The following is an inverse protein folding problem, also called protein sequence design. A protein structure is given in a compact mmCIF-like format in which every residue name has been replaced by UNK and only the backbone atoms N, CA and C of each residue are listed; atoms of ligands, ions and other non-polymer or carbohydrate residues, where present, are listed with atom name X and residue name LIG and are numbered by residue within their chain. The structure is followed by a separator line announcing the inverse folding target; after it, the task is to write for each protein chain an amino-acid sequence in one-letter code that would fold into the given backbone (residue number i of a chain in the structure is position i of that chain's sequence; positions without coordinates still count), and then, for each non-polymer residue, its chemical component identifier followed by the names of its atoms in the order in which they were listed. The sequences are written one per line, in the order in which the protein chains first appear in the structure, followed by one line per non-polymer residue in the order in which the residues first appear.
data_IF_573560797147
#
_entry.id   IF_573560797147
#
_cell.length_a   1.000
_cell.length_b   1.000
_cell.length_c   1.000
_cell.angle_alpha   90.00
_cell.angle_beta   90.00
_cell.angle_gamma   90.00
#
_symmetry.space_group_name_H-M   'P 1'
#
loop_
_entity.id
_entity.type
_entity.pdbx_description
1 polymer ?
#
# COMPACT_ATOMS: atom_id res chain seq x y z
N UNK A 1 -21.71 20.78 38.77
CA UNK A 1 -20.82 19.64 37.46
C UNK A 1 -21.44 19.87 36.77
N UNK A 2 -21.38 20.42 35.72
CA UNK A 2 -22.15 19.77 34.59
C UNK A 2 -21.05 18.88 33.22
N UNK A 3 -21.67 18.11 32.79
CA UNK A 3 -21.35 17.23 31.92
C UNK A 3 -20.89 17.56 30.17
N UNK A 4 -20.15 18.07 29.69
CA UNK A 4 -19.64 18.65 28.35
C UNK A 4 -20.17 16.83 27.67
N UNK A 5 -21.17 17.48 26.99
CA UNK A 5 -21.86 16.57 25.88
C UNK A 5 -20.61 16.50 24.98
N UNK A 6 -20.38 15.36 23.98
CA UNK A 6 -19.75 15.14 22.92
C UNK A 6 -20.46 15.60 21.65
N UNK A 7 -19.80 16.43 21.32
CA UNK A 7 -20.90 16.80 19.85
C UNK A 7 -19.78 16.36 18.45
N UNK A 8 -18.82 15.56 18.79
CA UNK A 8 -17.87 14.76 18.11
C UNK A 8 -18.51 14.03 17.72
N UNK A 9 -20.02 13.06 18.02
CA UNK A 9 -20.97 12.32 16.74
C UNK A 9 -21.38 12.73 15.77
N UNK A 10 -21.41 13.89 15.44
CA UNK A 10 -21.90 14.58 14.50
C UNK A 10 -20.82 14.57 13.48
N UNK A 11 -19.78 14.06 13.39
CA UNK A 11 -18.88 13.92 12.29
C UNK A 11 -18.69 12.55 12.12
N UNK A 12 -19.33 11.45 13.15
CA UNK A 12 -19.30 10.09 12.85
C UNK A 12 -20.64 9.47 11.85
N UNK A 13 -21.54 9.89 12.23
CA UNK A 13 -22.86 9.53 11.99
C UNK A 13 -23.62 10.25 10.49
N UNK A 14 -23.61 9.65 9.40
CA UNK A 14 -24.12 9.94 8.00
C UNK A 14 -24.57 8.69 7.49
N UNK A 15 -26.19 8.75 8.08
CA UNK A 15 -27.01 7.81 7.29
C UNK A 15 -26.51 6.25 7.48
N UNK A 16 -27.84 4.94 7.26
CA UNK A 16 -27.51 4.21 7.60
C UNK A 16 -27.16 3.24 6.58
N UNK A 17 -26.18 2.68 6.62
CA UNK A 17 -24.53 2.20 6.09
C UNK A 17 -25.60 0.99 4.94
N UNK A 18 -26.25 0.57 4.83
CA UNK A 18 -27.36 -0.25 3.94
C UNK A 18 -27.67 0.44 2.76
N UNK A 19 -28.39 1.79 2.56
CA UNK A 19 -29.44 2.25 1.92
C UNK A 19 -27.86 3.20 1.06
N UNK A 20 -26.61 3.39 1.97
CA UNK A 20 -25.14 3.70 0.82
C UNK A 20 -24.69 2.66 0.05
N UNK A 21 -24.60 1.24 0.95
CA UNK A 21 -24.55 0.11 -0.02
C UNK A 21 -24.75 -0.18 -0.95
N UNK A 22 -26.30 0.08 -0.83
CA UNK A 22 -26.70 -0.03 -2.08
C UNK A 22 -27.13 0.53 -3.17
N UNK A 23 -27.37 1.56 -2.61
CA UNK A 23 -26.83 2.74 -4.16
C UNK A 23 -25.52 2.71 -4.91
N UNK A 24 -24.62 2.93 -3.77
CA UNK A 24 -23.25 2.29 -4.38
C UNK A 24 -23.16 0.96 -5.61
N UNK A 25 -24.23 -0.37 -5.00
CA UNK A 25 -24.13 -1.45 -5.96
C UNK A 25 -24.58 -1.31 -6.96
N UNK A 26 -25.52 -0.36 -7.14
CA UNK A 26 -26.63 -0.56 -7.91
C UNK A 26 -25.70 0.88 -8.97
N UNK A 27 -25.14 1.82 -8.35
CA UNK A 27 -24.29 2.68 -9.32
C UNK A 27 -23.31 1.97 -10.37
N UNK A 28 -21.93 0.95 -9.21
CA UNK A 28 -21.47 0.23 -10.05
C UNK A 28 -21.87 -0.85 -10.68
N UNK A 29 -23.13 -1.32 -10.93
CA UNK A 29 -24.50 -2.37 -11.80
C UNK A 29 -24.19 -1.41 -13.11
N UNK A 30 -24.82 0.02 -12.84
CA UNK A 30 -25.07 0.52 -13.99
C UNK A 30 -23.49 0.92 -14.67
N UNK A 31 -22.96 1.66 -14.42
CA UNK A 31 -21.55 1.64 -15.14
C UNK A 31 -20.67 0.39 -15.74
N UNK A 32 -21.08 -0.83 -15.23
CA UNK A 32 -20.32 -2.11 -15.65
C UNK A 32 -21.43 -2.05 -16.44
N UNK A 33 -22.72 -1.95 -17.34
CA UNK A 33 -23.57 -2.19 -17.97
C UNK A 33 -22.97 -1.00 -18.89
N UNK A 34 -22.97 0.06 -18.70
CA UNK A 34 -22.03 1.33 -19.89
C UNK A 34 -21.39 0.89 -20.15
N UNK A 35 -20.09 0.57 -19.67
CA UNK A 35 -19.05 0.30 -19.98
C UNK A 35 -18.72 -1.01 -21.22
N UNK A 36 -19.91 -1.88 -21.11
CA UNK A 36 -20.18 -3.08 -21.85
C UNK A 36 -20.77 -2.73 -22.91
N UNK A 37 -22.06 -2.18 -23.13
CA UNK A 37 -22.21 -1.51 -23.90
C UNK A 37 -21.43 -0.74 -24.96
N UNK A 38 -21.09 0.28 -24.37
CA UNK A 38 -19.67 1.49 -25.14
C UNK A 38 -18.56 -0.44 -25.95
N UNK A 39 -18.41 -0.92 -24.89
CA UNK A 39 -17.38 -1.74 -25.66
C UNK A 39 -18.35 -3.19 -26.96
N UNK A 40 -19.16 -3.20 -27.07
CA UNK A 40 -19.91 -3.89 -27.54
C UNK A 40 -20.22 -2.46 -29.28
N UNK A 41 -20.58 -1.60 -28.95
CA UNK A 41 -20.39 -0.37 -30.25
C UNK A 41 -19.26 -0.35 -30.70
N UNK A 42 -18.02 -0.28 -29.49
CA UNK A 42 -16.86 0.23 -30.66
C UNK A 42 -16.76 -1.25 -31.14
N UNK A 43 -17.04 -2.70 -30.93
CA UNK A 43 -17.18 -4.24 -31.93
C UNK A 43 -17.46 -3.52 -32.52
N UNK A 44 -18.82 -3.73 -33.06
CA UNK A 44 -19.90 -3.44 -33.58
C UNK A 44 -19.01 -2.37 -35.23
N UNK A 45 -18.82 -1.03 -34.69
CA UNK A 45 -18.31 -0.15 -35.25
C UNK A 45 -16.94 -0.46 -35.76
N UNK A 46 -16.01 -1.43 -35.81
CA UNK A 46 -14.99 -1.89 -36.02
C UNK A 46 -15.22 -3.23 -36.75
N UNK A 47 -16.75 -4.02 -36.62
CA UNK A 47 -16.93 -4.84 -37.36
C UNK A 47 -17.99 -4.41 -38.67
N UNK A 48 -18.08 -3.43 -39.02
CA UNK A 48 -18.66 -2.41 -39.57
C UNK A 48 -17.84 -2.35 -41.16
N UNK A 49 -16.79 -1.40 -40.03
CA UNK A 49 -15.55 -1.04 -40.96
C UNK A 49 -14.62 -1.49 -41.47
N UNK A 50 -14.42 -3.03 -41.06
CA UNK A 50 -13.96 -4.43 -41.43
C UNK A 50 -14.96 -5.07 -42.98
N UNK A 51 -16.20 -4.47 -42.93
CA UNK A 51 -16.81 -5.16 -44.20
C UNK A 51 -17.18 -3.91 -44.85
N UNK A 52 -16.50 -2.54 -44.83
CA UNK A 52 -16.68 -1.72 -45.94
C UNK A 52 -17.92 -0.69 -45.67
N UNK A 53 -19.31 -1.14 -44.76
CA UNK A 53 -20.14 -0.53 -43.95
C UNK A 53 -20.03 0.40 -43.17
N UNK A 54 -20.77 1.52 -43.30
CA UNK A 54 -21.10 2.62 -42.38
C UNK A 54 -21.95 1.86 -41.60
N UNK A 55 -21.03 2.62 -39.95
CA UNK A 55 -21.77 2.46 -38.86
C UNK A 55 -22.83 3.03 -38.41
N UNK A 56 -24.47 3.00 -38.69
CA UNK A 56 -25.50 3.29 -38.08
C UNK A 56 -25.43 3.09 -36.52
N UNK A 57 -25.79 4.39 -35.51
CA UNK A 57 -25.74 3.79 -34.77
C UNK A 57 -27.47 3.81 -34.32
N UNK A 58 -27.51 2.65 -33.49
CA UNK A 58 -29.18 2.42 -33.58
C UNK A 58 -29.84 3.35 -32.10
N UNK A 59 -29.33 4.35 -31.55
CA UNK A 59 -29.71 5.34 -30.62
C UNK A 59 -30.17 6.48 -31.85
N UNK A 60 -29.55 6.80 -32.83
CA UNK A 60 -29.89 7.73 -34.14
C UNK A 60 -31.00 7.48 -34.77
N UNK A 61 -31.29 6.34 -34.45
CA UNK A 61 -32.54 5.90 -35.83
C UNK A 61 -33.82 6.63 -35.05
N UNK A 62 -34.26 7.68 -35.38
CA UNK A 62 -35.26 8.65 -35.17
C UNK A 62 -36.78 7.68 -35.63
N UNK A 63 -37.66 7.49 -35.04
CA UNK A 63 -38.79 6.57 -35.97
C UNK A 63 -39.43 7.25 -37.18
N UNK A 64 -39.39 6.84 -37.96
CA UNK A 64 -40.26 7.60 -38.70
C UNK A 64 -41.66 8.20 -38.35
N UNK A 65 -42.25 9.32 -38.95
CA UNK A 65 -43.32 9.41 -38.64
C UNK A 65 -44.60 8.37 -38.85
N UNK A 66 -45.84 8.90 -37.58
CA UNK A 66 -46.66 7.32 -37.82
C UNK A 66 -47.75 8.70 -38.31
N UNK A 67 -47.75 8.55 -39.79
CA UNK A 67 -49.18 9.11 -40.23
C UNK A 67 -50.31 8.15 -40.36
N UNK A 68 -51.60 8.00 -41.03
CA UNK A 68 -52.27 7.92 -40.54
C UNK A 68 -53.41 6.70 -40.98
N UNK A 69 -53.93 5.67 -39.96
CA UNK A 69 -55.16 4.65 -39.99
C UNK A 69 -55.41 4.27 -41.63
N UNK A 70 -55.93 2.99 -41.45
CA UNK A 70 -56.81 2.15 -41.89
C UNK A 70 -56.27 1.71 -43.35
N UNK A 71 -56.62 0.93 -44.17
CA UNK A 71 -57.36 -0.70 -43.54
C UNK A 71 -56.90 -1.64 -44.58
N UNK A 72 -57.53 -3.14 -43.51
CA UNK A 72 -57.39 -4.18 -44.46
C UNK A 72 -56.04 -4.76 -45.70
N UNK A 73 -55.85 -6.02 -45.84
CA UNK A 73 -56.61 -7.22 -45.64
C UNK A 73 -55.67 -8.66 -46.39
N UNK A 74 -55.87 -9.70 -45.95
CA UNK A 74 -54.61 -10.78 -46.13
C UNK A 74 -54.82 -11.17 -47.61
N UNK A 75 -54.52 -12.19 -48.20
CA UNK A 75 -52.82 -12.96 -48.36
C UNK A 75 -52.50 -13.66 -49.49
N UNK A 76 -51.38 -13.91 -49.94
CA UNK A 76 -51.21 -15.01 -51.06
C UNK A 76 -49.68 -15.35 -51.29
N UNK A 77 -48.83 -16.18 -50.84
CA UNK A 77 -48.29 -17.05 -52.06
C UNK A 77 -47.04 -16.99 -52.65
N UNK A 78 -46.49 -17.99 -52.25
CA UNK A 78 -44.96 -18.37 -53.49
C UNK A 78 -44.99 -18.63 -54.88
N UNK A 79 -44.47 -18.77 -56.17
CA UNK A 79 -43.06 -19.33 -56.00
C UNK A 79 -42.37 -19.45 -57.23
N UNK A 80 -41.17 -20.12 -57.29
CA UNK A 80 -40.19 -20.41 -58.07
C UNK A 80 -39.23 -18.91 -58.88
N UNK A 81 -38.42 -19.56 -59.72
CA UNK A 81 -37.48 -20.14 -60.02
C UNK A 81 -35.77 -20.38 -60.72
N UNK A 82 -35.28 -21.12 -61.24
CA UNK A 82 -34.10 -21.59 -61.76
C UNK A 82 -32.91 -20.78 -62.03
N UNK A 83 -31.67 -21.32 -61.84
CA UNK A 83 -30.89 -21.60 -62.49
C UNK A 83 -30.32 -20.60 -63.62
N UNK A 84 -28.80 -20.43 -63.61
CA UNK A 84 -27.97 -20.22 -64.67
C UNK A 84 -26.24 -19.83 -63.94
N UNK A 85 -25.67 -20.71 -65.29
CA UNK A 85 -24.08 -20.72 -65.20
C UNK A 85 -23.85 -21.32 -66.60
N UNK A 86 -22.43 -20.76 -67.35
CA UNK A 86 -21.45 -21.41 -67.35
C UNK A 86 -20.01 -21.03 -67.90
N UNK A 87 -19.02 -21.70 -67.87
CA UNK A 87 -17.78 -21.51 -68.45
C UNK A 87 -16.85 -20.61 -68.61
N UNK A 88 -15.01 -20.74 -67.93
CA UNK A 88 -14.38 -21.25 -68.48
C UNK A 88 -13.40 -21.22 -69.47
N UNK A 89 -11.92 -21.18 -69.72
CA UNK A 89 -10.94 -21.71 -68.84
C UNK A 89 -9.79 -20.93 -69.53
N UNK A 90 -8.32 -21.53 -68.98
CA UNK A 90 -6.51 -21.22 -69.03
C UNK A 90 -6.11 -19.80 -69.09
N UNK A 91 -5.08 -19.99 -69.21
CA UNK A 91 -3.17 -20.47 -68.86
C UNK A 91 -2.30 -19.99 -68.93
N UNK A 92 -1.14 -20.57 -68.69
CA UNK A 92 0.36 -19.54 -68.29
C UNK A 92 1.15 -19.42 -69.49
N UNK A 93 2.28 -19.00 -69.30
CA UNK A 93 3.35 -19.54 -68.19
C UNK A 93 4.47 -18.52 -68.21
N UNK A 94 5.49 -18.87 -67.09
CA UNK A 94 6.68 -18.23 -67.06
C UNK A 94 7.90 -18.28 -65.90
N UNK A 95 8.76 -18.95 -65.63
CA UNK A 95 9.97 -19.49 -64.95
C UNK A 95 10.95 -18.24 -65.08
N UNK A 96 12.74 -18.45 -64.45
CA UNK A 96 12.77 -19.24 -63.18
C UNK A 96 13.39 -18.02 -61.87
N UNK A 97 13.19 -19.20 -60.95
CA UNK A 97 14.11 -19.78 -59.84
C UNK A 97 15.33 -19.17 -59.25
N UNK A 98 15.09 -19.32 -57.97
CA UNK A 98 16.24 -19.34 -57.08
C UNK A 98 16.08 -19.78 -56.15
N UNK A 99 16.79 -20.71 -55.35
CA UNK A 99 16.98 -21.16 -53.66
C UNK A 99 16.48 -19.91 -52.45
N UNK A 100 15.97 -20.66 -51.34
CA UNK A 100 15.75 -22.12 -50.92
C UNK A 100 16.23 -22.23 -49.35
N UNK A 101 15.63 -22.38 -48.48
CA UNK A 101 15.23 -23.79 -47.02
C UNK A 101 14.29 -23.11 -46.60
N UNK A 102 13.62 -24.76 -45.54
CA UNK A 102 12.83 -24.72 -45.30
C UNK A 102 12.52 -24.63 -43.44
N UNK A 103 11.49 -24.19 -43.34
CA UNK A 103 11.02 -25.03 -41.59
C UNK A 103 10.21 -26.17 -41.60
N UNK A 104 10.31 -26.64 -40.75
CA UNK A 104 9.19 -27.76 -40.20
C UNK A 104 8.32 -27.00 -38.96
N UNK A 105 7.31 -27.11 -39.09
CA UNK A 105 5.94 -27.11 -37.92
C UNK A 105 5.48 -28.20 -37.16
N UNK A 106 5.13 -27.67 -36.48
CA UNK A 106 4.26 -28.54 -35.28
C UNK A 106 4.05 -30.31 -35.68
N UNK A 107 3.66 -30.49 -34.19
CA UNK A 107 2.91 -32.17 -34.14
C UNK A 107 3.33 -32.77 -33.27
N UNK A 108 3.07 -33.93 -32.60
CA UNK A 108 1.46 -33.69 -31.73
C UNK A 108 1.59 -35.15 -30.86
N UNK A 109 0.86 -34.75 -29.76
CA UNK A 109 0.72 -35.18 -28.34
C UNK A 109 0.14 -36.90 -28.79
N UNK A 110 0.72 -37.87 -28.27
CA UNK A 110 -0.01 -39.05 -28.33
C UNK A 110 -0.08 -40.11 -26.78
N UNK A 111 -1.38 -39.57 -26.75
CA UNK A 111 -1.63 -40.67 -25.20
C UNK A 111 -1.43 -42.18 -25.09
N UNK A 112 -0.91 -42.52 -23.97
CA UNK A 112 -0.56 -43.79 -23.30
C UNK A 112 -2.06 -44.21 -22.25
N UNK A 113 -2.69 -45.37 -22.59
CA UNK A 113 -4.01 -45.75 -21.88
C UNK A 113 -3.23 -46.25 -19.96
N UNK A 114 -4.49 -46.29 -18.61
CA UNK A 114 -4.20 -46.91 -17.96
C UNK A 114 -4.95 -48.24 -17.71
N UNK A 115 -4.68 -49.10 -17.58
CA UNK A 115 -5.23 -50.42 -17.08
C UNK A 115 -4.17 -51.08 -15.59
N UNK A 116 -5.50 -51.71 -14.62
CA UNK A 116 -5.61 -51.52 -13.56
C UNK A 116 -4.31 -53.34 -13.49
N UNK A 117 -3.88 -53.40 -12.13
CA UNK A 117 -3.34 -54.41 -11.46
C UNK A 117 -3.02 -53.85 -10.16
N UNK A 118 -3.77 -54.91 -8.92
CA UNK A 118 -3.57 -54.11 -7.80
C UNK A 118 -2.72 -55.44 -6.77
N UNK A 119 -2.33 -55.16 -5.57
CA UNK A 119 -1.62 -56.07 -4.24
C UNK A 119 -0.91 -55.66 -3.08
N UNK A 120 -2.29 -55.57 -2.24
CA UNK A 120 -1.18 -54.92 -0.93
C UNK A 120 -0.11 -56.11 -0.54
N UNK A 121 0.91 -55.15 -0.30
CA UNK A 121 1.90 -56.37 0.46
C UNK A 121 2.65 -54.83 1.62
N UNK A 122 3.33 -55.75 3.06
CA UNK A 122 3.53 -54.88 4.11
C UNK A 122 4.47 -54.09 4.25
N UNK A 123 4.25 -53.08 5.28
CA UNK A 123 4.85 -51.89 5.88
C UNK A 123 6.17 -52.47 6.52
N UNK A 124 7.39 -53.07 6.02
CA UNK A 124 8.38 -53.36 6.42
C UNK A 124 9.60 -52.46 5.76
N UNK A 125 10.81 -52.51 6.77
CA UNK A 125 11.98 -51.31 6.26
C UNK A 125 12.91 -51.02 5.28
N UNK A 126 12.54 -50.21 3.89
CA UNK A 126 13.76 -50.10 3.24
C UNK A 126 15.08 -48.97 3.29
N UNK A 127 16.31 -49.26 2.74
CA UNK A 127 17.41 -49.00 3.43
C UNK A 127 17.92 -47.49 2.75
N UNK A 128 18.77 -46.80 3.00
CA UNK A 128 19.38 -45.75 3.39
C UNK A 128 20.05 -45.71 1.39
N UNK A 129 18.82 -44.92 0.59
CA UNK A 129 19.50 -44.82 -0.38
C UNK A 129 20.99 -43.85 -0.71
N UNK A 130 21.62 -44.22 -1.06
CA UNK A 130 23.08 -43.76 -1.53
C UNK A 130 22.59 -42.19 -2.56
N UNK A 131 22.68 -41.30 -2.24
CA UNK A 131 22.64 -40.29 -2.85
C UNK A 131 23.40 -40.04 -4.29
N UNK A 132 23.65 -40.34 -5.36
CA UNK A 132 24.67 -40.31 -6.64
C UNK A 132 25.32 -38.49 -6.38
N UNK A 133 25.95 -38.61 -6.60
CA UNK A 133 26.60 -37.58 -7.13
C UNK A 133 26.16 -36.56 -7.97
N UNK A 134 25.75 -35.40 -7.02
CA UNK A 134 24.50 -34.60 -7.40
C UNK A 134 24.81 -34.23 -8.86
N UNK A 135 23.68 -33.30 -9.77
CA UNK A 135 23.61 -32.50 -11.04
C UNK A 135 23.84 -31.03 -10.49
N UNK A 136 25.06 -30.49 -11.31
CA UNK A 136 25.36 -29.10 -10.72
C UNK A 136 24.66 -27.98 -10.44
N UNK A 137 23.55 -28.29 -11.39
CA UNK A 137 22.25 -27.13 -11.60
C UNK A 137 21.18 -27.27 -10.56
N UNK A 138 21.67 -28.34 -9.24
CA UNK A 138 20.75 -28.32 -8.12
C UNK A 138 21.30 -28.26 -6.63
N UNK A 139 23.02 -27.61 -7.21
CA UNK A 139 23.34 -27.22 -6.02
C UNK A 139 23.24 -26.09 -5.98
N UNK A 140 23.52 -25.10 -6.82
CA UNK A 140 22.96 -23.41 -6.99
C UNK A 140 21.81 -22.76 -6.55
N UNK A 141 20.85 -24.21 -6.75
CA UNK A 141 19.45 -23.81 -6.05
C UNK A 141 19.45 -23.46 -4.10
N UNK A 142 19.96 -24.35 -3.41
CA UNK A 142 19.93 -24.82 -2.17
C UNK A 142 20.66 -23.23 -1.97
N UNK A 143 21.88 -22.32 -2.83
CA UNK A 143 22.95 -21.31 -2.20
C UNK A 143 21.77 -20.00 -2.72
N UNK A 144 21.18 -20.65 -3.89
CA UNK A 144 20.19 -19.06 -4.35
C UNK A 144 19.17 -18.86 -3.00
N UNK A 145 17.85 -19.61 -2.69
CA UNK A 145 17.53 -19.51 -1.68
C UNK A 145 17.88 -18.71 -0.39
N UNK A 146 18.95 -19.31 0.07
CA UNK A 146 20.02 -18.61 1.40
C UNK A 146 20.56 -16.97 0.85
N UNK A 147 20.97 -16.47 -0.11
CA UNK A 147 21.22 -15.39 -0.66
C UNK A 147 19.95 -14.33 -0.28
N UNK A 148 18.78 -14.26 0.07
CA UNK A 148 17.71 -13.55 0.14
C UNK A 148 17.56 -13.05 1.19
N UNK A 149 18.12 -13.34 2.16
CA UNK A 149 18.15 -12.94 3.62
C UNK A 149 19.52 -12.53 4.14
N UNK A 150 20.08 -12.10 3.51
CA UNK A 150 21.23 -11.15 3.85
C UNK A 150 21.23 -9.90 4.31
N UNK A 151 21.51 -9.98 5.30
CA UNK A 151 21.46 -8.12 6.39
C UNK A 151 22.71 -7.71 6.50
N UNK A 152 23.26 -6.21 6.81
CA UNK A 152 24.19 -5.86 6.96
C UNK A 152 24.76 -5.72 8.96
N UNK A 153 25.75 -5.93 9.04
CA UNK A 153 25.76 -6.67 10.41
C UNK A 153 25.28 -5.32 11.33
N UNK A 154 25.59 -4.08 11.07
CA UNK A 154 24.96 -3.04 11.90
C UNK A 154 23.63 -3.03 12.09
N UNK A 155 22.66 -3.96 11.18
CA UNK A 155 20.90 -4.18 10.82
C UNK A 155 21.09 -5.34 12.01
N UNK A 156 21.65 -6.20 11.57
CA UNK A 156 21.69 -7.28 12.51
C UNK A 156 22.01 -6.91 14.14
N UNK A 157 22.70 -6.53 14.57
CA UNK A 157 23.29 -5.96 15.88
C UNK A 157 22.26 -4.94 16.64
N UNK A 158 21.37 -4.04 15.69
CA UNK A 158 20.42 -3.47 16.03
C UNK A 158 19.19 -4.10 16.28
N UNK A 159 18.85 -5.20 15.75
CA UNK A 159 17.50 -6.42 15.21
C UNK A 159 17.85 -7.02 16.08
N UNK A 160 18.64 -7.43 17.12
CA UNK A 160 19.00 -8.49 18.25
C UNK A 160 18.44 -7.85 19.61
N UNK A 161 18.37 -6.24 19.34
CA UNK A 161 17.88 -5.41 20.52
C UNK A 161 18.77 -5.01 21.39
N UNK A 162 20.31 -5.65 21.07
CA UNK A 162 21.58 -5.16 21.92
C UNK A 162 21.75 -3.30 22.04
N UNK A 163 21.82 -2.59 20.48
CA UNK A 163 22.18 -1.01 20.86
C UNK A 163 21.39 -0.41 19.73
N UNK A 164 21.70 0.36 19.52
CA UNK A 164 21.42 1.37 18.43
C UNK A 164 21.78 1.03 17.06
N UNK A 165 21.57 0.98 16.19
CA UNK A 165 22.16 1.01 14.94
C UNK A 165 23.66 1.61 14.72
N UNK A 166 23.80 2.93 15.12
CA UNK A 166 25.18 3.36 14.79
C UNK A 166 26.00 3.45 15.93
N UNK A 167 25.68 2.92 17.06
CA UNK A 167 26.31 2.13 18.56
C UNK A 167 26.50 0.34 17.74
N UNK A 168 25.98 0.24 17.42
CA UNK A 168 25.97 -1.07 16.41
C UNK A 168 27.26 -0.74 15.64
N UNK A 169 27.50 -0.26 14.70
CA UNK A 169 28.73 0.11 13.40
C UNK A 169 29.61 0.44 14.50
N UNK A 170 29.75 0.93 15.31
CA UNK A 170 31.06 1.55 16.38
C UNK A 170 31.37 0.46 16.62
N UNK A 171 30.18 -0.57 17.78
CA UNK A 171 31.18 -1.58 18.78
C UNK A 171 31.62 -2.93 17.14
N UNK A 172 31.06 -2.76 15.92
CA UNK A 172 31.71 -3.62 15.25
C UNK A 172 33.20 -3.03 14.29
N UNK A 173 33.18 -1.42 14.43
CA UNK A 173 34.90 -0.89 13.90
C UNK A 173 35.43 -1.22 15.22
N UNK A 174 35.24 -0.98 16.17
CA UNK A 174 35.55 -1.49 17.32
C UNK A 174 36.52 -2.92 17.70
N UNK A 175 36.03 -4.17 16.64
CA UNK A 175 36.15 -5.68 16.71
C UNK A 175 35.47 -5.87 17.99
N UNK A 176 34.31 -5.48 18.31
CA UNK A 176 33.99 -5.94 19.71
C UNK A 176 32.91 -7.32 19.06
N UNK A 177 32.75 -7.41 17.86
CA UNK A 177 31.37 -8.06 17.16
C UNK A 177 32.21 -9.20 16.43
N UNK A 178 32.13 -10.37 16.60
CA UNK A 178 32.57 -11.32 15.46
C UNK A 178 31.28 -12.39 15.20
N UNK A 179 31.92 -12.85 14.15
CA UNK A 179 30.73 -13.90 12.91
C UNK A 179 31.45 -15.16 13.20
N UNK A 180 30.86 -16.09 13.13
CA UNK A 180 31.41 -17.79 12.85
C UNK A 180 32.65 -17.56 13.21
N UNK A 181 33.40 -16.98 14.50
CA UNK A 181 34.75 -17.14 14.87
C UNK A 181 35.35 -15.97 14.53
N UNK A 182 35.57 -15.11 13.39
CA UNK A 182 36.15 -13.73 13.06
C UNK A 182 36.12 -12.63 13.23
N UNK A 183 36.90 -11.49 14.00
CA UNK A 183 36.48 -10.34 13.98
C UNK A 183 36.16 -9.81 12.70
N UNK A 184 34.79 -8.95 13.05
CA UNK A 184 34.85 -8.44 11.56
C UNK A 184 34.69 -6.41 12.07
N UNK A 185 35.52 -5.80 11.16
CA UNK A 185 35.50 -4.37 11.36
C UNK A 185 34.58 -3.48 10.41
N UNK A 186 34.04 -4.15 9.30
CA UNK A 186 33.42 -3.53 8.48
C UNK A 186 31.56 -3.77 8.72
N UNK A 187 31.00 -2.45 9.12
CA UNK A 187 29.79 -2.12 9.32
C UNK A 187 28.72 -2.73 8.25
N UNK A 188 29.22 -2.92 7.33
CA UNK A 188 28.05 -3.14 6.15
C UNK A 188 28.51 -4.61 5.82
N UNK A 189 29.21 -5.51 6.06
CA UNK A 189 29.24 -6.69 6.29
C UNK A 189 28.17 -7.76 6.20
N UNK A 190 27.85 -8.70 5.18
CA UNK A 190 26.55 -9.16 5.16
C UNK A 190 26.74 -10.39 5.94
N UNK A 191 25.52 -10.25 6.55
CA UNK A 191 25.40 -12.08 7.83
C UNK A 191 23.76 -12.01 7.39
N UNK A 192 23.82 -13.49 7.66
CA UNK A 192 22.55 -14.53 7.47
C UNK A 192 22.21 -14.67 9.16
N UNK A 193 20.48 -14.84 8.86
CA UNK A 193 20.13 -15.87 10.71
C UNK A 193 20.90 -16.78 11.03
N UNK A 194 21.59 -17.34 10.15
CA UNK A 194 22.42 -18.70 10.22
C UNK A 194 23.77 -18.85 11.08
N UNK A 195 24.42 -17.63 10.95
CA UNK A 195 25.63 -17.25 11.18
C UNK A 195 25.65 -17.18 12.85
N UNK A 196 26.79 -17.49 13.16
CA UNK A 196 27.03 -17.86 14.95
C UNK A 196 27.68 -15.94 15.31
N UNK A 197 26.47 -15.12 15.33
CA UNK A 197 27.41 -13.97 15.80
C UNK A 197 27.15 -13.83 17.01
N UNK A 198 28.43 -13.16 17.91
CA UNK A 198 28.74 -12.50 18.78
C UNK A 198 29.19 -11.30 19.63
N UNK A 199 28.63 -10.67 19.97
CA UNK A 199 29.07 -9.02 20.96
C UNK A 199 29.64 -9.33 21.96
N UNK A 200 30.90 -8.70 22.26
CA UNK A 200 31.83 -8.68 23.80
C UNK A 200 31.36 -10.40 23.79
N UNK A 201 31.43 -11.33 23.21
CA UNK A 201 31.75 -12.17 23.89
C UNK A 201 30.13 -13.12 23.75
N UNK A 202 29.09 -12.62 23.94
CA UNK A 202 28.05 -13.50 23.61
C UNK A 202 26.97 -13.72 22.93
N UNK A 203 26.72 -14.57 22.38
CA UNK A 203 26.13 -14.23 21.18
C UNK A 203 24.60 -13.91 20.90
N UNK A 204 24.36 -13.66 19.96
CA UNK A 204 23.34 -12.74 19.53
C UNK A 204 21.91 -13.34 18.85
N UNK A 205 20.93 -12.94 18.77
CA UNK A 205 20.06 -13.78 18.08
C UNK A 205 18.87 -12.40 17.87
N UNK A 206 18.44 -12.51 16.64
CA UNK A 206 16.93 -11.47 16.19
C UNK A 206 15.98 -11.52 17.15
N UNK A 207 15.51 -10.59 17.46
CA UNK A 207 14.54 -10.36 18.12
C UNK A 207 12.92 -10.83 17.31
N UNK A 208 12.74 -12.24 17.70
CA UNK A 208 11.01 -12.70 17.48
C UNK A 208 10.07 -12.12 17.29
N UNK A 209 9.95 -11.43 18.59
CA UNK A 209 8.65 -10.76 19.03
C UNK A 209 8.42 -9.27 18.42
N UNK A 210 7.77 -9.02 17.39
CA UNK A 210 7.80 -7.79 16.66
C UNK A 210 6.39 -7.04 18.18
N UNK A 211 6.82 -5.91 18.75
CA UNK A 211 6.26 -5.28 19.62
C UNK A 211 5.44 -3.65 18.78
N UNK A 212 4.58 -3.28 19.43
CA UNK A 212 3.47 -2.41 18.98
C UNK A 212 2.91 -1.69 20.10
N UNK A 213 3.24 -0.38 20.59
CA UNK A 213 2.86 0.46 22.00
C UNK A 213 2.31 1.54 21.18
N UNK A 214 1.01 1.71 21.27
CA UNK A 214 -0.11 3.64 21.09
C UNK A 214 0.49 3.94 22.06
N UNK A 215 0.86 5.14 21.92
CA UNK A 215 1.23 5.88 23.31
C UNK A 215 0.69 7.50 23.23
N UNK A 216 -0.12 8.18 24.01
CA UNK A 216 -0.87 9.31 23.77
C UNK A 216 -0.27 9.95 24.60
N UNK A 217 1.25 10.55 24.22
CA UNK A 217 2.44 11.61 24.48
C UNK A 217 1.77 12.82 24.89
N UNK A 218 2.06 12.91 26.27
CA UNK A 218 1.89 14.28 27.26
C UNK A 218 3.03 15.48 26.56
N UNK A 219 2.85 16.58 27.16
CA UNK A 219 3.70 17.68 26.86
C UNK A 219 5.04 17.52 28.13
N UNK A 220 6.29 17.97 27.76
CA UNK A 220 7.23 18.31 28.66
C UNK A 220 7.80 16.22 28.84
N UNK A 221 7.93 15.71 27.54
CA UNK A 221 8.63 14.48 27.32
C UNK A 221 9.15 14.67 25.92
N UNK A 222 10.74 14.22 25.90
CA UNK A 222 11.24 13.95 24.40
C UNK A 222 11.01 12.74 23.59
N UNK A 223 11.14 13.02 22.79
CA UNK A 223 10.93 11.55 21.68
C UNK A 223 12.44 11.74 21.07
N UNK A 224 12.98 10.65 22.11
CA UNK A 224 14.74 9.84 21.77
C UNK A 224 15.00 8.71 22.64
N UNK A 225 15.47 7.94 22.06
CA UNK A 225 15.73 6.75 23.00
C UNK A 225 17.01 6.73 23.76
N UNK A 226 17.77 8.01 24.12
CA UNK A 226 18.79 8.14 24.65
C UNK A 226 18.53 9.70 24.83
N UNK A 227 18.52 10.43 26.22
CA UNK A 227 19.00 11.84 26.27
C UNK A 227 20.12 12.20 27.41
N UNK A 228 21.41 12.57 27.34
CA UNK A 228 22.17 12.88 27.66
C UNK A 228 22.29 13.41 29.05
N UNK A 229 21.22 14.45 29.13
CA UNK A 229 20.71 15.91 30.00
C UNK A 229 19.86 15.43 30.73
N UNK A 230 19.11 13.99 30.55
CA UNK A 230 18.39 13.29 32.30
C UNK A 230 17.12 13.67 32.16
N UNK A 231 16.80 14.34 30.86
CA UNK A 231 15.21 15.06 30.56
C UNK A 231 14.44 13.74 30.43
N UNK A 232 13.27 14.13 30.96
CA UNK A 232 11.59 12.71 30.55
C UNK A 232 11.72 12.41 29.15
N UNK A 233 12.08 11.12 28.93
CA UNK A 233 11.73 10.66 27.24
C UNK A 233 10.47 9.91 27.14
N UNK A 234 10.42 9.64 26.35
CA UNK A 234 8.78 8.74 25.60
C UNK A 234 8.73 7.70 26.26
N UNK A 235 9.58 6.67 26.42
CA UNK A 235 10.46 5.63 26.62
C UNK A 235 10.40 5.24 28.67
N UNK A 236 10.49 6.46 28.72
CA UNK A 236 10.23 6.49 30.64
C UNK A 236 8.21 5.86 31.04
N UNK A 237 7.97 6.72 30.02
CA UNK A 237 6.28 6.57 30.20
C UNK A 237 5.97 5.36 29.75
N UNK A 238 6.38 4.00 29.12
CA UNK A 238 6.35 2.63 28.84
C UNK A 238 7.58 1.89 29.50
N UNK A 239 8.00 2.10 30.64
CA UNK A 239 8.68 1.39 31.75
C UNK A 239 8.04 0.41 31.81
N UNK A 240 9.21 -1.18 31.77
CA UNK A 240 8.07 -2.16 32.17
C UNK A 240 6.95 -2.75 31.25
N UNK A 241 6.86 -2.00 30.16
CA UNK A 241 5.95 -2.55 29.17
C UNK A 241 5.99 -4.00 28.36
N UNK A 242 7.22 -3.91 28.43
CA UNK A 242 7.97 -5.16 27.56
C UNK A 242 9.59 -5.21 28.06
N UNK A 243 10.13 -6.34 27.51
CA UNK A 243 11.37 -6.74 27.68
C UNK A 243 11.93 -6.50 26.73
N UNK A 244 11.33 -6.10 25.46
CA UNK A 244 11.95 -5.95 23.78
C UNK A 244 12.38 -4.61 23.95
N UNK A 245 13.65 -4.26 23.03
CA UNK A 245 13.88 -2.85 22.72
C UNK A 245 13.12 -2.03 21.71
N UNK A 246 12.39 -1.50 22.17
CA UNK A 246 11.64 -0.18 21.10
C UNK A 246 11.93 0.87 21.25
N UNK A 247 11.74 1.66 20.24
CA UNK A 247 12.00 3.16 19.94
C UNK A 247 10.12 3.63 19.17
N UNK A 248 10.82 5.02 19.44
CA UNK A 248 9.35 5.85 18.92
C UNK A 248 9.75 5.99 16.88
N UNK A 249 8.19 5.70 16.24
CA UNK A 249 8.26 5.66 14.91
C UNK A 249 8.37 6.95 14.62
N UNK A 250 9.14 7.65 14.05
CA UNK A 250 8.96 9.41 14.21
C UNK A 250 9.15 10.05 15.34
N UNK A 251 8.83 11.64 15.37
CA UNK A 251 9.39 12.16 16.26
C UNK A 251 7.92 13.15 16.42
N UNK A 252 7.64 13.55 17.84
CA UNK A 252 6.52 14.76 18.28
C UNK A 252 7.81 15.31 18.67
N UNK A 253 7.31 16.63 18.80
CA UNK A 253 8.04 17.79 19.75
C UNK A 253 7.56 17.76 21.41
N UNK A 254 8.57 18.54 22.15
CA UNK A 254 8.48 18.17 23.53
C UNK A 254 6.79 18.53 23.99
N UNK A 255 6.78 19.61 23.40
CA UNK A 255 5.29 20.49 23.80
C UNK A 255 4.24 19.86 23.17
N UNK A 256 4.13 19.49 22.03
CA UNK A 256 3.64 18.64 20.80
C UNK A 256 3.18 17.50 22.03
N UNK A 257 1.52 16.79 21.46
CA UNK A 257 1.00 15.72 22.37
C UNK A 257 0.24 14.83 21.33
N UNK A 258 -0.03 13.83 21.88
CA UNK A 258 -0.63 12.68 21.21
C UNK A 258 -0.28 11.50 20.45
N UNK A 259 -0.82 11.22 19.56
CA UNK A 259 -0.70 9.76 19.22
C UNK A 259 0.57 9.72 18.85
N UNK A 260 1.60 8.68 18.97
CA UNK A 260 2.81 8.20 18.70
C UNK A 260 2.83 6.45 18.87
N UNK A 261 3.73 5.93 17.73
CA UNK A 261 3.65 4.76 17.53
C UNK A 261 5.41 4.67 18.12
N UNK A 262 5.05 3.27 19.07
CA UNK A 262 7.09 2.59 19.27
C UNK A 262 6.84 0.95 19.03
N UNK A 263 8.36 0.82 18.28
CA UNK A 263 8.25 -0.29 17.91
C UNK A 263 9.26 -1.01 18.06
N UNK A 264 9.88 -2.18 17.74
CA UNK A 264 11.23 -2.57 17.22
C UNK A 264 10.94 -3.11 15.39
N UNK A 265 10.03 -3.02 14.73
CA UNK A 265 10.06 -3.57 13.59
C UNK A 265 10.59 -2.49 12.93
N UNK A 266 12.00 -2.08 12.48
CA UNK A 266 12.25 -1.14 11.94
C UNK A 266 12.18 -1.09 10.56
N UNK A 267 11.65 -2.36 9.71
CA UNK A 267 10.98 -2.32 8.44
C UNK A 267 10.02 -1.32 8.64
N UNK A 268 8.87 -1.54 9.06
CA UNK A 268 7.58 -0.91 9.29
C UNK A 268 8.00 0.95 10.10
N UNK A 269 8.73 1.18 11.19
CA UNK A 269 9.05 2.49 11.51
C UNK A 269 9.99 2.93 10.18
N UNK A 270 10.73 2.45 9.01
CA UNK A 270 11.15 3.61 8.10
C UNK A 270 9.60 3.36 7.08
N UNK A 271 8.62 2.44 6.80
CA UNK A 271 7.71 2.83 5.65
C UNK A 271 7.33 3.79 6.80
N UNK A 272 6.70 4.15 8.00
CA UNK A 272 6.09 5.04 8.33
C UNK A 272 6.43 6.35 8.55
N UNK A 273 7.47 6.45 8.35
CA UNK A 273 8.24 7.87 8.79
C UNK A 273 8.76 8.41 7.52
N UNK A 274 9.40 7.42 6.37
CA UNK A 274 10.00 8.19 4.98
C UNK A 274 9.25 9.01 4.27
N UNK A 275 9.41 9.94 3.81
CA UNK A 275 8.67 10.57 2.86
C UNK A 275 7.86 10.35 2.02
N UNK A 276 8.26 9.28 1.08
CA UNK A 276 7.77 8.60 -0.05
C UNK A 276 6.62 8.00 -0.31
N UNK A 277 6.06 7.50 1.13
CA UNK A 277 5.34 6.87 1.64
C UNK A 277 4.26 7.63 2.05
N UNK A 278 4.29 9.27 2.09
CA UNK A 278 3.41 10.14 1.87
C UNK A 278 2.46 9.74 2.99
N UNK A 279 2.69 9.19 4.53
CA UNK A 279 1.71 8.43 5.46
C UNK A 279 1.06 9.99 6.34
N UNK A 280 0.00 9.82 6.14
CA UNK A 280 -0.94 11.22 6.82
C UNK A 280 -1.21 11.07 8.35
N UNK A 281 -1.02 12.58 9.09
CA UNK A 281 -1.04 12.42 10.04
C UNK A 281 -2.12 13.49 10.23
N UNK A 282 -2.89 13.79 11.11
CA UNK A 282 -4.12 14.59 11.28
C UNK A 282 -3.67 15.27 12.83
N UNK A 283 -3.50 16.75 12.85
CA UNK A 283 -2.95 17.43 14.18
C UNK A 283 -4.56 18.47 14.64
N UNK A 284 -4.87 18.23 15.77
CA UNK A 284 -5.47 19.67 16.25
C UNK A 284 -4.48 20.77 16.78
N UNK A 285 -5.12 21.87 16.15
CA UNK A 285 -4.17 23.29 16.62
C UNK A 285 -4.92 24.17 17.34
N UNK A 286 -4.85 24.49 18.25
CA UNK A 286 -5.05 25.86 19.32
C UNK A 286 -4.38 26.91 19.41
N UNK A 287 -4.79 28.13 18.79
CA UNK A 287 -4.33 29.34 18.12
C UNK A 287 -4.68 30.13 19.46
N UNK A 288 -4.00 31.00 18.93
CA UNK A 288 -3.77 32.52 19.91
C UNK A 288 -5.12 33.17 19.59
N UNK A 289 -5.68 33.55 17.82
CA UNK A 289 -6.79 33.94 17.27
C UNK A 289 -7.85 33.10 16.60
N UNK A 290 -8.83 33.22 16.02
CA UNK A 290 -9.68 32.86 14.95
C UNK A 290 -9.05 33.03 13.75
N UNK A 291 -8.96 32.21 13.14
CA UNK A 291 -8.39 31.95 11.80
C UNK A 291 -9.53 32.05 10.61
N UNK A 292 -8.91 33.03 9.47
CA UNK A 292 -9.72 33.46 8.58
C UNK A 292 -9.98 32.83 7.65
N UNK A 293 -11.26 31.86 6.77
CA UNK A 293 -11.15 31.48 5.61
C UNK A 293 -10.04 31.77 4.72
N UNK A 294 -9.67 32.81 4.26
CA UNK A 294 -8.42 33.11 3.62
C UNK A 294 -7.71 32.22 3.46
N UNK A 295 -7.15 32.31 5.10
CA UNK A 295 -5.78 31.73 5.58
C UNK A 295 -5.81 29.92 5.38
N UNK A 296 -6.85 29.65 5.78
CA UNK A 296 -7.52 28.30 5.51
C UNK A 296 -6.91 27.50 3.97
N UNK A 297 -8.00 28.73 3.11
CA UNK A 297 -8.03 27.95 1.56
C UNK A 297 -6.60 28.38 1.25
N UNK A 298 -5.31 29.37 1.98
CA UNK A 298 -4.34 29.43 1.73
C UNK A 298 -3.13 28.36 2.14
N UNK A 299 -3.38 27.71 3.30
CA UNK A 299 -2.88 26.34 3.87
C UNK A 299 -2.71 25.00 2.84
N UNK A 300 -4.56 24.81 2.24
CA UNK A 300 -4.56 23.66 1.06
C UNK A 300 -3.71 24.47 -0.33
N UNK A 301 -3.89 25.48 -0.96
CA UNK A 301 -3.34 25.87 -2.02
C UNK A 301 -1.94 26.07 -2.12
N UNK A 302 -1.22 26.14 -0.72
CA UNK A 302 -0.21 26.01 -0.28
C UNK A 302 1.01 26.87 -0.23
N UNK A 303 2.21 27.43 0.73
CA UNK A 303 2.73 27.74 0.88
C UNK A 303 4.16 28.21 0.67
N UNK A 304 4.71 28.85 1.01
CA UNK A 304 6.57 28.85 0.44
C UNK A 304 6.75 29.47 2.33
N UNK A 305 7.43 28.47 2.76
CA UNK A 305 8.19 28.51 3.78
C UNK A 305 9.71 28.45 3.42
N UNK A 306 10.55 29.54 4.79
CA UNK A 306 12.24 29.09 4.93
C UNK A 306 12.92 28.28 3.83
N UNK A 307 12.52 26.71 4.20
CA UNK A 307 12.87 25.90 3.57
C UNK A 307 11.74 25.22 2.74
N UNK A 308 11.71 26.05 1.76
CA UNK A 308 10.86 25.49 0.50
C UNK A 308 9.19 25.35 0.82
N UNK A 309 8.69 25.16 -0.19
CA UNK A 309 6.85 25.14 -0.69
C UNK A 309 6.39 23.95 0.96
N UNK A 310 4.82 24.14 0.96
CA UNK A 310 4.10 23.50 1.23
C UNK A 310 2.81 22.96 1.67
N UNK A 311 2.02 22.19 1.19
CA UNK A 311 0.84 22.31 1.23
C UNK A 311 -0.11 21.27 2.13
N UNK A 312 -1.39 21.45 3.01
CA UNK A 312 -1.49 20.63 3.52
C UNK A 312 -2.78 19.52 2.60
N UNK A 313 -2.78 18.40 3.19
CA UNK A 313 -4.31 17.52 2.45
C UNK A 313 -5.24 18.24 2.61
N UNK A 314 -5.50 18.56 3.72
CA UNK A 314 -7.12 18.82 4.30
C UNK A 314 -6.67 20.03 5.27
N UNK A 315 -7.24 21.06 5.62
CA UNK A 315 -7.59 22.03 6.82
C UNK A 315 -8.80 22.18 7.15
N UNK A 316 -9.28 22.81 8.29
CA UNK A 316 -10.42 23.11 8.87
C UNK A 316 -11.00 23.19 10.33
N UNK A 317 -12.08 24.19 10.75
CA UNK A 317 -12.43 24.28 12.26
C UNK A 317 -12.87 23.04 12.54
N UNK A 318 -11.77 22.57 13.12
CA UNK A 318 -12.27 21.57 14.27
C UNK A 318 -13.48 21.57 15.09
N UNK A 319 -13.67 22.76 15.81
CA UNK A 319 -15.07 23.61 16.74
C UNK A 319 -16.01 24.20 15.40
N UNK A 320 -17.05 23.98 15.59
CA UNK A 320 -18.40 24.52 14.94
C UNK A 320 -18.13 26.37 15.87
N UNK A 321 -18.23 25.98 17.09
CA UNK A 321 -18.09 27.28 18.01
C UNK A 321 -17.03 28.22 18.05
N UNK A 322 -15.38 27.76 18.09
CA UNK A 322 -14.14 28.79 17.71
C UNK A 322 -13.47 28.35 16.80
N UNK A 323 -13.23 29.36 16.38
CA UNK A 323 -12.24 29.22 15.05
C UNK A 323 -11.07 29.50 15.34
N UNK A 324 -10.70 28.85 16.67
CA UNK A 324 -9.16 29.16 17.18
C UNK A 324 -8.43 27.88 17.38
N UNK A 325 -9.64 27.34 17.25
CA UNK A 325 -8.91 25.49 17.11
C UNK A 325 -9.59 24.94 15.30
N UNK A 326 -8.15 24.61 15.17
CA UNK A 326 -8.18 24.09 13.58
C UNK A 326 -7.65 22.66 13.40
N UNK A 327 -8.33 21.72 12.63
CA UNK A 327 -7.52 20.65 12.08
C UNK A 327 -6.93 20.78 10.83
N UNK A 328 -5.69 19.80 10.87
CA UNK A 328 -4.67 20.31 9.84
C UNK A 328 -4.13 18.49 9.27
N UNK A 329 -4.53 18.02 8.31
CA UNK A 329 -4.05 17.17 7.71
C UNK A 329 -3.20 17.17 6.74
N UNK A 330 -1.89 16.39 7.06
CA UNK A 330 -0.74 16.95 6.43
C UNK A 330 0.42 15.04 6.25
N UNK A 331 1.09 15.10 5.07
CA UNK A 331 1.55 13.57 4.92
C UNK A 331 3.40 14.09 5.28
N UNK A 332 3.45 15.45 5.18
CA UNK A 332 4.91 15.99 5.44
C UNK A 332 5.02 15.44 6.57
N UNK A 333 6.71 15.58 6.69
CA UNK A 333 7.95 15.51 8.03
C UNK A 333 8.27 16.01 8.46
N UNK A 334 8.35 17.08 8.20
CA UNK A 334 9.53 18.34 7.99
C UNK A 334 9.39 19.12 9.55
N UNK A 335 10.28 19.39 10.12
CA UNK A 335 10.75 19.98 11.52
C UNK A 335 9.98 21.19 11.27
N UNK A 336 8.76 20.96 13.01
CA UNK A 336 7.85 21.59 13.30
C UNK A 336 6.84 22.70 12.12
N UNK A 337 6.48 21.52 11.34
CA UNK A 337 6.30 22.35 9.82
C UNK A 337 4.49 22.87 10.15
N UNK A 338 3.98 22.43 10.97
CA UNK A 338 2.24 22.90 11.25
C UNK A 338 2.39 24.05 12.64
N UNK A 339 3.56 24.13 12.96
CA UNK A 339 3.78 25.64 13.62
C UNK A 339 4.53 26.55 12.52
N UNK A 340 5.42 26.29 11.74
CA UNK A 340 5.92 27.39 10.75
C UNK A 340 4.48 27.88 9.68
N UNK A 341 3.74 26.70 9.64
CA UNK A 341 2.75 27.27 8.53
C UNK A 341 2.05 28.18 8.90
N UNK A 342 1.04 28.31 10.67
CA UNK A 342 0.49 28.94 11.48
C UNK A 342 1.77 30.51 11.50
N UNK A 343 2.45 30.04 11.96
CA UNK A 343 4.03 31.49 12.99
C UNK A 343 3.91 32.49 11.48
N UNK A 344 3.92 31.65 9.94
CA UNK A 344 4.28 32.13 8.61
C UNK A 344 2.85 33.17 8.33
N UNK A 345 1.73 32.50 9.00
CA UNK A 345 0.37 33.21 8.83
C UNK A 345 -0.16 34.24 9.76
N UNK A 346 0.98 34.55 10.50
CA UNK A 346 1.07 35.14 11.65
C UNK A 346 0.38 35.35 13.10
N UNK A 347 -0.16 33.72 13.03
CA UNK A 347 -0.80 32.96 14.37
C UNK A 347 0.18 31.85 15.29
N UNK A 348 -0.17 31.96 16.44
CA UNK A 348 0.49 31.74 17.49
C UNK A 348 -0.05 30.22 18.48
N UNK A 349 0.31 29.65 17.75
CA UNK A 349 0.06 27.36 18.34
C UNK A 349 0.36 27.36 19.92
N UNK A 350 -0.25 28.02 20.31
CA UNK A 350 -0.60 27.46 22.02
C UNK A 350 -0.74 26.10 22.24
N UNK A 351 -1.30 25.40 21.48
CA UNK A 351 -1.27 23.74 21.85
C UNK A 351 -1.19 23.32 20.42
N UNK A 352 -0.63 22.02 20.11
CA UNK A 352 -0.76 20.99 19.16
C UNK A 352 -0.85 19.55 19.58
N UNK A 353 -1.36 18.89 19.18
CA UNK A 353 -2.11 17.51 19.75
C UNK A 353 -2.56 16.89 18.17
N UNK A 354 -1.48 15.93 18.19
CA UNK A 354 -1.59 14.91 16.89
C UNK A 354 -2.48 14.06 17.44
N UNK A 355 -3.73 14.02 16.34
CA UNK A 355 -5.20 12.96 16.88
C UNK A 355 -5.11 12.05 16.44
N UNK A 356 -4.49 11.67 14.78
CA UNK A 356 -4.34 10.41 14.13
C UNK A 356 -2.91 10.52 14.08
N UNK A 357 -2.55 9.23 13.53
CA UNK A 357 -1.36 9.26 12.74
C UNK A 357 -1.01 7.20 11.67
N UNK A 358 -1.27 7.35 10.80
CA UNK A 358 -0.82 6.13 10.10
C UNK A 358 -2.40 5.04 10.40
N UNK A 359 -3.55 6.21 10.15
CA UNK A 359 -4.93 5.33 10.56
C UNK A 359 -5.33 4.93 12.55
N UNK A 360 -4.09 5.59 13.17
CA UNK A 360 -4.43 4.69 14.51
C UNK A 360 -4.75 6.12 15.15
N UNK A 361 -5.26 6.00 16.00
CA UNK A 361 -6.39 7.19 16.88
C UNK A 361 -6.16 7.06 18.26
N UNK A 362 -6.12 8.31 18.88
CA UNK A 362 -5.82 8.42 21.11
C UNK A 362 -7.00 7.84 20.91
N UNK A 363 -8.05 7.23 20.30
CA UNK A 363 -9.30 7.48 21.35
C UNK A 363 -9.53 5.83 22.27
N UNK A 364 -9.78 6.06 23.43
CA UNK A 364 -9.54 5.04 24.43
C UNK A 364 -8.19 5.04 24.93
N UNK A 365 -7.26 6.05 25.13
CA UNK A 365 -5.77 5.81 25.59
C UNK A 365 -5.77 7.33 26.31
N UNK A 366 -5.75 7.64 27.16
CA UNK A 366 -5.71 8.62 27.76
C UNK A 366 -4.39 9.26 27.95
N UNK A 367 -4.33 10.29 28.14
CA UNK A 367 -2.55 10.79 28.22
C UNK A 367 -1.47 10.32 29.42
N UNK A 368 -0.51 10.43 29.31
CA UNK A 368 0.75 9.75 29.25
C UNK A 368 0.04 7.89 29.23
N UNK A 369 -1.04 7.67 28.85
CA UNK A 369 -1.31 6.41 28.95
C UNK A 369 -1.17 5.95 27.66
N UNK A 370 -0.54 3.89 27.59
CA UNK A 370 -0.07 3.83 26.47
C UNK A 370 -0.99 2.04 26.13
N UNK A 371 -1.12 1.71 25.12
CA UNK A 371 -1.71 0.55 25.04
C UNK A 371 -0.65 -0.51 23.70
N UNK A 372 -1.41 -1.65 23.72
CA UNK A 372 -0.43 -2.69 22.30
C UNK A 372 -1.52 -2.29 21.81
N UNK A 373 -1.13 -1.91 19.98
CA UNK A 373 -2.00 -2.67 19.12
C UNK A 373 -2.11 -3.81 19.21
N UNK A 374 -3.64 -3.96 18.37
CA UNK A 374 -4.04 -5.53 18.15
C UNK A 374 -3.71 -5.52 16.80
N UNK A 375 -3.93 -7.01 16.58
CA UNK A 375 -3.24 -7.89 15.50
C UNK A 375 -4.29 -7.28 13.97
N UNK A 376 -5.23 -6.26 13.83
CA UNK A 376 -5.97 -5.60 13.08
C UNK A 376 -5.31 -4.02 12.77
N UNK A 377 -4.43 -3.66 13.72
CA UNK A 377 -4.35 -2.64 13.62
C UNK A 377 -2.87 -3.05 13.02
N UNK A 378 -1.72 -3.56 13.45
CA UNK A 378 -0.73 -3.98 13.13
C UNK A 378 -0.65 -4.29 11.53
N UNK A 379 -1.63 -4.93 11.03
CA UNK A 379 -2.03 -5.87 9.51
C UNK A 379 -1.96 -4.37 8.81
N UNK A 380 -3.14 -3.28 9.31
CA UNK A 380 -3.46 -2.09 8.43
C UNK A 380 -2.25 -1.00 7.79
N UNK A 381 -1.45 -1.64 9.30
CA UNK A 381 0.12 -0.61 9.02
C UNK A 381 1.21 -1.63 8.11
N UNK A 382 0.76 -2.78 8.12
CA UNK A 382 1.84 -3.75 7.21
C UNK A 382 1.57 -3.43 6.15
N UNK A 383 0.35 -3.44 5.86
CA UNK A 383 -0.77 -3.65 4.30
C UNK A 383 -0.67 -2.46 3.79
N UNK A 384 -0.56 -1.61 4.78
CA UNK A 384 -0.42 0.05 3.66
C UNK A 384 0.05 0.35 2.56
N UNK A 385 0.64 -0.41 2.03
CA UNK A 385 1.50 0.04 0.77
C UNK A 385 0.35 -0.09 -0.52
N UNK A 386 0.99 1.07 -1.24
CA UNK A 386 0.64 1.19 -3.14
C UNK A 386 -0.91 0.87 -3.24
N UNK A 387 -1.78 -0.19 -3.07
CA UNK A 387 -3.04 -0.73 -3.65
C UNK A 387 -3.70 0.86 -3.03
N UNK A 388 -3.87 1.54 -2.18
CA UNK A 388 -4.99 2.37 -1.86
C UNK A 388 -4.48 4.01 -2.10
N UNK A 389 -3.05 4.28 -2.44
CA UNK A 389 -2.72 5.35 -2.98
C UNK A 389 -2.64 5.49 -4.45
N UNK A 390 -3.44 4.31 -5.18
CA UNK A 390 -3.29 4.00 -6.82
C UNK A 390 -4.88 4.76 -6.66
N UNK A 391 -5.82 4.72 -6.39
CA UNK A 391 -7.19 5.33 -6.39
C UNK A 391 -7.30 6.33 -7.13
N UNK A 392 -6.38 7.65 -6.69
CA UNK A 392 -6.64 8.85 -6.66
C UNK A 392 -6.30 9.75 -8.19
N UNK A 393 -5.30 8.61 -9.03
CA UNK A 393 -4.70 9.15 -10.20
C UNK A 393 -5.20 8.59 -11.47
N UNK A 394 -6.56 8.52 -11.41
CA UNK A 394 -7.10 7.84 -12.57
C UNK A 394 -8.68 9.27 -12.75
N UNK A 395 -8.66 9.67 -11.73
CA UNK A 395 -9.83 11.12 -12.07
C UNK A 395 -8.97 12.01 -12.45
N UNK A 396 -7.82 12.70 -13.08
CA UNK A 396 -7.24 14.07 -13.35
C UNK A 396 -6.56 13.85 -14.54
N UNK A 397 -6.78 12.87 -15.62
CA UNK A 397 -6.61 12.55 -16.91
C UNK A 397 -8.26 12.40 -17.87
N UNK A 398 -9.08 12.94 -17.40
CA UNK A 398 -10.80 12.82 -18.13
C UNK A 398 -11.22 13.88 -18.51
#
# INVERSE_FOLDING_TARGET
MQKRTDNFSKFAEKKKGAAIKEAYRQEKRKNKADARAAGEEMRARKKAKARGEEYIDPKKIAAPPRESAHTKSAPSDKPTSRAGRPVSAAKGPGRPAAAGSVKPAAGSYKAFKNEKGGSQFNKAGKPAKATYPGNPMDADKKDATTRESLIPLNKYVAHSGVCGRREAAELVKEGKVTVNGDKIFEPGYKVSQADKILVKGKPIFLQRNSVYILLNKPKDYLTTASDPQGRKTVLDLIKGATPERVYPVGRLDRNTTGVLLLTNDGELAQKLTHPSFEVKKIYEVTLDKPVTKKDLDSIVSGITLEDGFVAADSVGYADSKSKNVVGIEIHSGRNRIVRRIFEHLGYDVKALDRVMFANLTKKNVERSKWRFLNDKEVRLLKFMNKSFLRKNKSEVNA
#
